data_IF_521352774810
#
_entry.id   IF_521352774810
#
_cell.length_a   1.000
_cell.length_b   1.000
_cell.length_c   1.000
_cell.angle_alpha   90.00
_cell.angle_beta   90.00
_cell.angle_gamma   90.00
#
_symmetry.space_group_name_H-M   'P 1'
#
loop_
_entity.id
_entity.type
_entity.pdbx_description
1 polymer ?
#
# COMPACT_ATOMS: atom_id res chain seq x y z
N UNK A 1 -14.65 -11.42 -1.72
CA UNK A 1 -15.02 -12.26 -2.60
C UNK A 1 -14.19 -12.70 -3.73
N UNK A 2 -13.50 -13.91 -3.80
CA UNK A 2 -12.57 -14.24 -4.72
C UNK A 2 -12.63 -13.84 -6.35
N UNK A 3 -11.81 -12.77 -6.82
CA UNK A 3 -11.99 -12.01 -8.19
C UNK A 3 -11.61 -13.19 -8.89
N UNK A 4 -13.06 -13.52 -9.95
CA UNK A 4 -13.10 -14.57 -10.96
C UNK A 4 -11.52 -14.32 -11.89
N UNK A 5 -11.03 -13.05 -12.17
CA UNK A 5 -9.22 -12.97 -13.16
C UNK A 5 -8.40 -13.42 -12.01
N UNK A 6 -8.61 -13.11 -10.68
CA UNK A 6 -7.25 -13.75 -9.66
C UNK A 6 -7.52 -15.44 -9.86
N UNK A 7 -8.92 -16.07 -10.05
CA UNK A 7 -8.71 -17.54 -9.76
C UNK A 7 -8.18 -17.94 -11.12
N UNK A 8 -8.63 -17.20 -12.11
CA UNK A 8 -8.55 -17.78 -13.56
C UNK A 8 -6.74 -18.25 -13.60
N UNK A 9 -6.35 -16.67 -13.08
CA UNK A 9 -5.07 -16.52 -12.91
C UNK A 9 -4.03 -17.12 -12.81
N UNK A 10 -4.64 -18.05 -11.24
CA UNK A 10 -4.15 -18.49 -10.55
C UNK A 10 -3.94 -19.87 -11.27
N UNK A 11 -4.95 -20.77 -11.35
CA UNK A 11 -5.56 -21.57 -12.56
C UNK A 11 -3.82 -22.03 -13.86
N UNK A 12 -3.99 -20.88 -14.71
CA UNK A 12 -3.29 -20.47 -15.35
C UNK A 12 -1.72 -20.93 -15.05
N UNK A 13 -1.62 -20.16 -14.20
CA UNK A 13 -0.15 -20.46 -13.43
C UNK A 13 0.22 -22.09 -13.38
N UNK A 14 -1.03 -22.53 -12.53
CA UNK A 14 -0.73 -23.89 -11.98
C UNK A 14 -0.14 -24.72 -13.64
N UNK A 15 -1.17 -24.28 -14.37
CA UNK A 15 -0.93 -24.63 -16.06
C UNK A 15 0.42 -24.50 -16.50
N UNK A 16 0.91 -23.39 -16.46
CA UNK A 16 2.29 -23.11 -16.23
C UNK A 16 3.59 -23.75 -15.55
N UNK A 17 3.19 -24.03 -14.31
CA UNK A 17 4.46 -24.57 -13.63
C UNK A 17 4.44 -26.27 -14.46
N UNK A 18 3.15 -26.49 -14.44
CA UNK A 18 3.18 -27.84 -14.94
C UNK A 18 4.11 -28.66 -16.32
N UNK A 19 3.73 -27.31 -17.13
CA UNK A 19 4.27 -27.14 -18.74
C UNK A 19 5.99 -26.87 -17.99
N UNK A 20 6.49 -25.96 -17.59
CA UNK A 20 7.63 -25.95 -17.22
C UNK A 20 8.45 -27.48 -16.05
N UNK A 21 7.54 -27.63 -15.60
CA UNK A 21 7.92 -28.76 -15.13
C UNK A 21 7.97 -30.27 -15.50
N UNK A 22 7.08 -30.06 -16.73
CA UNK A 22 7.28 -31.24 -17.66
C UNK A 22 8.39 -31.19 -18.62
N UNK A 23 8.50 -29.96 -18.91
CA UNK A 23 9.97 -29.40 -19.93
C UNK A 23 11.01 -29.80 -19.44
N UNK A 24 11.43 -29.72 -17.99
CA UNK A 24 12.73 -30.45 -16.87
C UNK A 24 12.92 -32.05 -16.83
N UNK A 25 11.57 -32.53 -16.23
CA UNK A 25 11.27 -33.74 -15.87
C UNK A 25 10.93 -34.71 -16.82
N UNK A 26 11.07 -34.38 -18.01
CA UNK A 26 9.75 -35.11 -19.37
C UNK A 26 8.83 -35.68 -19.28
N UNK A 27 7.68 -35.82 -19.69
CA UNK A 27 6.49 -36.18 -19.89
C UNK A 27 6.28 -37.24 -19.67
N UNK A 28 4.74 -37.47 -19.16
CA UNK A 28 4.53 -38.78 -18.56
C UNK A 28 4.50 -39.76 -19.72
N UNK A 29 4.63 -40.89 -20.13
CA UNK A 29 3.40 -41.35 -21.07
C UNK A 29 2.64 -41.48 -20.95
N UNK A 30 1.26 -41.85 -20.28
CA UNK A 30 0.43 -42.15 -20.26
C UNK A 30 -0.55 -40.79 -20.37
N UNK A 31 -1.61 -40.61 -20.68
CA UNK A 31 -2.35 -39.68 -21.02
C UNK A 31 -3.07 -38.93 -19.81
N UNK A 32 -3.97 -39.80 -18.98
CA UNK A 32 -4.15 -39.75 -17.74
C UNK A 32 -3.17 -39.41 -16.57
N UNK A 33 -1.87 -39.70 -16.73
CA UNK A 33 -1.35 -38.86 -15.28
C UNK A 33 -0.35 -37.49 -15.84
N UNK A 34 -0.96 -37.50 -17.22
CA UNK A 34 -0.62 -35.80 -17.93
C UNK A 34 -1.68 -35.11 -17.30
N UNK A 35 -3.05 -35.95 -17.60
CA UNK A 35 -4.44 -34.80 -16.56
C UNK A 35 -4.38 -35.09 -15.52
N UNK A 36 -3.99 -36.15 -14.88
CA UNK A 36 -3.98 -36.03 -13.32
C UNK A 36 -3.27 -34.98 -12.89
N UNK A 37 -1.78 -34.51 -13.39
CA UNK A 37 -0.52 -33.51 -13.62
C UNK A 37 -1.23 -32.54 -13.35
N UNK A 38 -1.86 -32.35 -14.32
CA UNK A 38 -2.09 -30.65 -14.18
C UNK A 38 -3.48 -30.33 -13.48
N UNK A 39 -4.29 -31.37 -12.93
CA UNK A 39 -5.45 -31.33 -12.26
C UNK A 39 -4.83 -31.20 -11.07
N UNK A 40 -3.88 -31.65 -10.76
CA UNK A 40 -3.54 -31.37 -9.38
C UNK A 40 -2.80 -29.90 -8.72
N UNK A 41 -2.04 -29.62 -9.76
CA UNK A 41 -1.10 -28.25 -9.53
C UNK A 41 -2.06 -27.39 -10.13
N UNK A 42 -3.00 -27.02 -11.12
CA UNK A 42 -3.94 -26.68 -10.72
C UNK A 42 -4.84 -26.25 -9.38
N UNK A 43 -5.48 -27.28 -9.26
CA UNK A 43 -6.09 -27.52 -7.85
C UNK A 43 -5.43 -26.58 -6.63
N UNK A 44 -3.86 -27.22 -7.02
CA UNK A 44 -3.36 -26.75 -5.45
C UNK A 44 -3.11 -25.10 -5.48
N UNK A 45 -2.79 -24.77 -6.72
CA UNK A 45 -2.55 -23.07 -6.92
C UNK A 45 -3.45 -22.26 -6.64
N UNK A 46 -5.04 -23.01 -7.26
CA UNK A 46 -6.65 -22.82 -7.21
C UNK A 46 -6.88 -22.60 -6.09
N UNK A 47 -6.39 -23.69 -5.08
CA UNK A 47 -6.95 -23.67 -3.70
C UNK A 47 -6.06 -22.55 -3.11
N UNK A 48 -4.78 -22.38 -3.06
CA UNK A 48 -3.69 -21.38 -2.77
C UNK A 48 -4.50 -19.82 -2.78
N UNK A 49 -4.53 -20.06 -4.09
CA UNK A 49 -5.15 -18.37 -4.10
C UNK A 49 -6.30 -17.91 -3.17
N UNK A 50 -7.31 -19.22 -3.19
CA UNK A 50 -8.49 -18.96 -2.75
C UNK A 50 -8.91 -18.62 -1.46
N UNK A 51 -7.40 -19.43 -0.55
CA UNK A 51 -7.15 -19.24 1.13
C UNK A 51 -6.00 -18.48 1.47
N UNK A 52 -5.28 -18.26 0.55
CA UNK A 52 -4.27 -17.38 1.19
C UNK A 52 -4.43 -15.99 0.53
N UNK A 53 -4.32 -16.11 -0.72
CA UNK A 53 -3.45 -14.90 -1.58
C UNK A 53 -5.07 -13.70 -1.41
N UNK A 54 -6.17 -14.13 -1.66
CA UNK A 54 -7.71 -13.58 -1.81
C UNK A 54 -7.64 -12.99 -0.64
N UNK A 55 -8.22 -13.75 0.50
CA UNK A 55 -7.97 -12.57 1.60
C UNK A 55 -7.05 -11.59 2.27
N UNK A 56 -5.69 -12.23 2.04
CA UNK A 56 -4.57 -10.63 2.23
C UNK A 56 -4.57 -9.84 0.96
N UNK A 57 -5.25 -10.05 0.37
CA UNK A 57 -5.19 -8.43 -1.04
C UNK A 57 -7.02 -8.11 -0.54
N UNK A 58 -8.12 -8.39 0.20
CA UNK A 58 -9.04 -8.45 0.33
C UNK A 58 -9.17 -6.95 1.75
N UNK A 59 -8.00 -7.66 3.26
CA UNK A 59 -7.69 -7.16 4.22
C UNK A 59 -6.36 -6.20 3.17
N UNK A 60 -5.49 -5.86 2.51
CA UNK A 60 -5.09 -4.78 2.06
C UNK A 60 -5.57 -3.56 1.31
N UNK A 61 -6.98 -4.20 0.47
CA UNK A 61 -7.93 -3.22 0.23
C UNK A 61 -8.19 -2.15 1.27
N UNK A 62 -9.22 -3.03 1.73
CA UNK A 62 -9.82 -2.01 2.96
C UNK A 62 -8.93 -1.39 4.08
N UNK A 63 -7.46 -1.40 4.16
CA UNK A 63 -6.70 -1.07 4.83
C UNK A 63 -6.41 0.21 4.46
N UNK A 64 -5.92 -0.07 2.42
CA UNK A 64 -6.05 1.08 1.73
C UNK A 64 -7.23 2.45 1.74
N UNK A 65 -8.32 1.73 1.43
CA UNK A 65 -9.58 2.54 1.33
C UNK A 65 -9.94 3.11 2.67
N UNK A 66 -9.05 2.66 3.57
CA UNK A 66 -9.60 3.36 5.50
C UNK A 66 -8.53 4.81 5.23
N UNK A 67 -7.29 4.21 4.80
CA UNK A 67 -6.10 5.47 4.79
C UNK A 67 -6.65 6.23 3.79
N UNK A 68 -6.96 6.10 2.71
CA UNK A 68 -7.62 7.16 1.78
C UNK A 68 -9.01 7.61 2.12
N UNK A 69 -10.16 7.10 2.48
CA UNK A 69 -10.81 8.23 3.16
C UNK A 69 -10.50 9.08 4.67
N UNK A 70 -9.83 8.48 5.01
CA UNK A 70 -8.99 9.63 6.03
C UNK A 70 -8.05 10.28 5.56
N UNK A 71 -7.46 10.26 4.64
CA UNK A 71 -6.66 11.52 3.75
C UNK A 71 -7.64 12.39 3.05
N UNK A 72 -9.11 11.97 2.45
CA UNK A 72 -10.09 12.79 2.04
C UNK A 72 -10.56 13.73 3.43
N UNK A 73 -10.73 13.30 4.21
CA UNK A 73 -11.49 13.96 5.90
C UNK A 73 -10.26 15.05 6.03
N UNK A 74 -8.84 14.70 5.96
CA UNK A 74 -8.59 15.53 6.32
C UNK A 74 -8.02 16.80 5.35
N UNK A 75 -7.84 15.93 4.12
CA UNK A 75 -8.32 17.31 3.12
C UNK A 75 -9.17 18.18 3.20
N UNK A 76 -10.76 17.61 3.26
CA UNK A 76 -11.88 18.78 3.17
C UNK A 76 -11.89 19.63 4.80
N UNK A 77 -11.13 19.30 5.66
CA UNK A 77 -10.93 19.59 6.84
C UNK A 77 -9.85 21.01 6.57
N UNK A 78 -8.65 20.78 5.58
CA UNK A 78 -8.04 21.47 5.26
C UNK A 78 -8.34 22.65 4.74
N UNK A 79 -9.42 22.56 4.00
CA UNK A 79 -9.91 23.76 3.40
C UNK A 79 -10.70 24.85 4.46
N UNK A 80 -11.32 24.12 5.61
CA UNK A 80 -11.60 24.41 6.66
C UNK A 80 -10.57 25.32 7.26
N UNK A 81 -9.72 24.43 7.16
CA UNK A 81 -8.56 25.40 8.21
C UNK A 81 -7.94 26.38 7.74
N UNK A 82 -7.97 26.90 6.36
CA UNK A 82 -7.33 27.52 5.65
C UNK A 82 -7.92 28.75 5.35
N UNK A 83 -9.44 28.93 6.18
CA UNK A 83 -9.93 30.27 6.28
C UNK A 83 -9.88 30.56 7.94
N UNK A 84 -9.42 29.66 8.39
CA UNK A 84 -8.70 30.44 9.67
C UNK A 84 -7.88 31.02 10.52
N UNK A 85 -6.55 30.91 9.38
CA UNK A 85 -5.09 31.23 9.06
C UNK A 85 -5.15 32.93 8.95
N UNK A 86 -6.02 33.38 8.72
CA UNK A 86 -6.50 34.99 8.78
C UNK A 86 -6.46 35.51 9.55
N UNK A 87 -6.59 35.15 11.36
CA UNK A 87 -6.23 35.58 12.15
C UNK A 87 -4.57 35.76 12.71
N UNK A 88 -3.88 36.97 12.05
CA UNK A 88 -2.33 37.11 12.37
C UNK A 88 -2.25 36.27 13.62
N UNK A 89 -1.03 35.98 14.26
CA UNK A 89 -0.91 35.11 15.40
C UNK A 89 -0.23 36.30 16.13
N UNK A 90 -0.81 37.36 16.21
CA UNK A 90 -0.32 38.44 18.14
C UNK A 90 0.87 37.54 18.54
N UNK A 91 1.18 36.48 18.56
CA UNK A 91 2.15 35.95 19.56
C UNK A 91 3.44 35.98 18.97
N UNK A 92 3.97 36.80 18.06
CA UNK A 92 5.49 36.98 17.64
C UNK A 92 5.43 38.16 17.36
N UNK A 93 5.20 39.18 17.13
CA UNK A 93 4.89 40.46 17.11
C UNK A 93 6.19 41.13 18.26
N UNK A 94 7.47 41.71 17.45
CA UNK A 94 8.60 41.76 17.94
C UNK A 94 8.92 42.57 19.05
N UNK A 95 7.33 42.88 19.67
CA UNK A 95 7.39 43.89 21.09
C UNK A 95 7.71 43.26 22.51
N UNK A 96 6.96 41.94 22.18
CA UNK A 96 7.03 40.86 23.35
C UNK A 96 8.15 40.28 23.32
N UNK A 97 9.36 40.20 22.43
CA UNK A 97 10.78 39.96 22.86
C UNK A 97 10.80 40.36 24.03
N UNK A 98 11.26 40.17 24.93
CA UNK A 98 11.78 40.37 26.86
C UNK A 98 13.28 40.84 26.48
N UNK A 99 13.88 41.52 27.77
CA UNK A 99 14.97 41.77 27.63
C UNK A 99 16.43 41.40 27.86
N UNK A 100 15.88 39.99 27.79
CA UNK A 100 17.10 38.36 26.79
C UNK A 100 17.69 38.70 26.03
N UNK A 101 16.17 38.66 24.72
CA UNK A 101 16.92 38.63 23.67
C UNK A 101 17.29 39.78 22.76
N UNK A 102 17.14 41.29 23.70
CA UNK A 102 17.41 42.58 23.19
C UNK A 102 19.35 42.99 23.54
N UNK A 103 19.41 42.18 24.46
CA UNK A 103 20.71 41.93 24.95
C UNK A 103 21.78 40.84 23.67
N UNK A 104 21.04 40.22 23.85
CA UNK A 104 21.80 38.84 22.60
C UNK A 104 22.04 40.28 21.37
N UNK A 105 20.82 40.60 20.84
CA UNK A 105 21.26 41.40 19.24
C UNK A 105 21.87 42.52 19.49
N UNK A 106 22.52 42.70 20.36
CA UNK A 106 23.40 43.94 20.90
C UNK A 106 24.79 43.44 20.68
N UNK A 107 24.70 42.15 20.77
CA UNK A 107 26.09 41.61 20.91
C UNK A 107 26.51 40.86 20.16
N UNK A 108 25.53 40.34 19.37
CA UNK A 108 25.81 39.65 18.08
C UNK A 108 26.03 40.46 17.02
N UNK A 109 26.10 41.88 16.84
CA UNK A 109 25.93 42.94 15.59
C UNK A 109 27.53 42.91 15.42
N UNK A 110 28.62 41.93 14.05
CA UNK A 110 29.58 42.57 13.68
C UNK A 110 30.23 43.85 14.02
N UNK A 111 31.26 44.44 14.59
CA UNK A 111 32.20 45.83 14.70
C UNK A 111 32.47 46.36 13.21
N UNK A 112 32.08 47.20 12.71
CA UNK A 112 32.60 47.79 11.97
C UNK A 112 33.81 48.32 12.25
#
# INVERSE_FOLDING_TARGET
MPTAGGFAFSLASGAAIRLFQTGLSGSPPKLSQKVIGYASIMTLTGSFYYFVLDPQINTNRELLSRRLTALREQRERKSDLVNFEEQEHRLFTAKDKGRFFRLFDKYSQPYK
#
